data_IF_569942493137
#
_entry.id   IF_569942493137
#
_cell.length_a   1.000
_cell.length_b   1.000
_cell.length_c   1.000
_cell.angle_alpha   90.00
_cell.angle_beta   90.00
_cell.angle_gamma   90.00
#
_symmetry.space_group_name_H-M   'P 1'
#
loop_
_entity.id
_entity.type
_entity.pdbx_description
1 polymer ?
#
# COMPACT_ATOMS: atom_id res chain seq x y z
N UNK A 1 13.82 12.21 11.00
CA UNK A 1 13.22 12.98 10.30
C UNK A 1 12.15 12.20 10.27
N UNK A 2 11.01 13.35 9.92
CA UNK A 2 9.39 12.87 9.86
C UNK A 2 9.10 12.76 8.46
N UNK A 3 8.37 11.25 8.45
CA UNK A 3 7.95 11.06 7.00
C UNK A 3 6.50 11.23 7.15
N UNK A 4 5.64 11.80 6.13
CA UNK A 4 4.34 11.39 5.83
C UNK A 4 3.91 11.22 4.33
N UNK A 5 3.24 10.28 4.45
CA UNK A 5 2.53 9.38 3.36
C UNK A 5 1.39 9.34 2.70
N UNK A 6 0.69 9.70 1.70
CA UNK A 6 -0.42 9.03 1.32
C UNK A 6 -0.98 8.10 -0.30
N UNK A 7 -0.96 6.85 0.06
CA UNK A 7 -1.50 6.05 -1.45
C UNK A 7 -2.50 5.95 -1.68
N UNK A 8 -3.16 6.03 -2.76
CA UNK A 8 -4.30 5.45 -3.44
C UNK A 8 -3.47 4.05 -4.44
N UNK A 9 -3.64 2.53 -3.90
CA UNK A 9 -3.01 1.62 -4.10
C UNK A 9 -4.14 0.96 -5.49
N UNK A 10 -3.71 0.73 -6.54
CA UNK A 10 -3.87 0.40 -7.78
C UNK A 10 -3.49 -0.80 -7.63
N UNK A 11 -4.54 -2.04 -7.31
CA UNK A 11 -3.62 -3.43 -7.44
C UNK A 11 -3.21 -3.62 -9.32
N UNK A 12 -2.38 -3.88 -9.41
CA UNK A 12 -1.62 -4.46 -11.17
C UNK A 12 -1.13 -6.06 -11.25
N UNK A 13 -0.89 -6.31 -9.81
CA UNK A 13 -0.38 -7.93 -9.45
C UNK A 13 -1.85 -8.75 -9.89
N UNK A 14 -2.69 -9.18 -10.39
CA UNK A 14 -3.59 -10.01 -9.63
C UNK A 14 -4.28 -9.60 -11.34
N UNK A 15 -4.32 -11.19 -12.00
CA UNK A 15 -5.40 -11.64 -13.17
C UNK A 15 -6.65 -10.36 -12.79
N UNK A 16 -7.41 -11.09 -11.88
CA UNK A 16 -8.76 -10.83 -11.66
C UNK A 16 -8.08 -9.49 -10.67
N UNK A 17 -9.38 -8.26 -10.98
CA UNK A 17 -9.42 -7.17 -10.05
C UNK A 17 -8.70 -6.12 -10.20
N UNK A 18 -7.29 -6.03 -11.00
CA UNK A 18 -6.61 -5.13 -11.88
C UNK A 18 -7.42 -4.34 -13.02
N UNK A 19 -6.80 -3.69 -12.89
CA UNK A 19 -6.74 -2.47 -14.28
C UNK A 19 -5.94 -2.69 -15.17
N UNK A 20 -4.80 -3.33 -15.04
CA UNK A 20 -4.23 -3.37 -16.10
C UNK A 20 -4.65 -4.54 -16.99
N UNK A 21 -4.71 -6.06 -16.39
CA UNK A 21 -5.63 -6.92 -17.23
C UNK A 21 -6.69 -6.60 -18.28
N UNK A 22 -8.06 -6.08 -17.59
CA UNK A 22 -8.80 -5.82 -18.62
C UNK A 22 -8.98 -4.24 -19.60
N UNK A 23 -7.45 -3.90 -19.07
CA UNK A 23 -7.13 -2.62 -20.67
C UNK A 23 -6.40 -3.34 -21.45
N UNK A 24 -5.51 -4.18 -21.15
CA UNK A 24 -5.12 -5.53 -22.21
C UNK A 24 -5.93 -5.95 -23.12
N UNK A 25 -7.26 -7.02 -22.05
CA UNK A 25 -7.79 -8.01 -22.96
C UNK A 25 -8.64 -8.01 -23.38
N UNK A 26 -9.24 -6.28 -22.49
CA UNK A 26 -10.82 -6.25 -23.25
C UNK A 26 -10.75 -5.91 -25.22
N UNK A 27 -11.73 -6.33 -25.35
CA UNK A 27 -12.16 -5.97 -27.26
C UNK A 27 -12.11 -5.07 -27.85
N UNK A 28 -11.31 -4.63 -29.15
CA UNK A 28 -10.93 -3.19 -29.18
C UNK A 28 -11.87 -2.62 -29.68
N UNK A 29 -13.13 -3.30 -29.61
CA UNK A 29 -14.71 -2.91 -30.34
C UNK A 29 -15.24 -2.03 -29.61
N UNK A 30 -14.95 -2.38 -28.05
CA UNK A 30 -16.02 -2.04 -26.64
C UNK A 30 -15.73 -0.61 -26.57
N UNK A 31 -16.31 0.34 -26.70
CA UNK A 31 -15.60 1.70 -26.11
C UNK A 31 -15.83 1.83 -24.53
N UNK A 32 -15.32 2.78 -24.04
CA UNK A 32 -15.51 3.25 -22.48
C UNK A 32 -16.29 3.38 -22.27
N UNK A 33 -17.73 3.75 -22.26
CA UNK A 33 -18.45 4.28 -21.86
C UNK A 33 -20.02 3.75 -22.98
N UNK A 34 -21.26 4.02 -22.75
CA UNK A 34 -22.45 3.72 -22.95
C UNK A 34 -23.17 4.96 -22.50
N UNK A 35 -24.37 5.77 -23.87
CA UNK A 35 -24.54 6.76 -23.33
C UNK A 35 -25.83 6.73 -23.19
N UNK A 36 -26.79 5.52 -23.29
CA UNK A 36 -27.83 4.78 -23.16
C UNK A 36 -28.03 3.33 -22.73
N UNK A 37 -28.99 3.40 -22.08
CA UNK A 37 -29.36 1.83 -21.83
C UNK A 37 -29.75 0.86 -22.30
N UNK A 38 -30.21 2.08 -24.24
CA UNK A 38 -30.20 0.39 -24.90
C UNK A 38 -29.09 -0.05 -25.57
N UNK A 39 -28.08 0.64 -25.55
CA UNK A 39 -26.37 -0.11 -25.36
C UNK A 39 -25.99 -1.65 -24.48
N UNK A 40 -27.02 -1.09 -23.81
CA UNK A 40 -26.47 -2.63 -22.78
C UNK A 40 -26.54 -3.74 -23.14
N UNK A 41 -25.88 -4.90 -22.81
CA UNK A 41 -26.06 -6.45 -23.04
C UNK A 41 -27.66 -6.78 -22.54
N UNK A 42 -27.97 -7.94 -22.55
CA UNK A 42 -29.37 -8.57 -22.49
C UNK A 42 -29.14 -8.82 -20.67
N UNK A 43 -28.00 -9.26 -20.27
CA UNK A 43 -28.17 -9.42 -18.87
C UNK A 43 -27.56 -7.99 -18.31
N UNK A 44 -27.10 -7.02 -18.64
CA UNK A 44 -27.18 -5.21 -18.18
C UNK A 44 -28.57 -5.09 -17.49
N UNK A 45 -29.61 -5.32 -18.55
CA UNK A 45 -30.45 -4.47 -18.79
C UNK A 45 -31.94 -5.22 -17.71
N UNK A 46 -31.18 -7.08 -17.77
CA UNK A 46 -32.19 -7.52 -16.46
C UNK A 46 -32.18 -7.06 -15.78
N UNK A 47 -30.63 -6.53 -15.14
CA UNK A 47 -30.13 -6.03 -14.00
C UNK A 47 -30.81 -4.41 -13.22
N UNK A 48 -30.39 -4.17 -14.89
CA UNK A 48 -31.08 -2.49 -14.62
C UNK A 48 -32.48 -2.49 -14.11
N UNK A 49 -33.31 -3.37 -15.19
CA UNK A 49 -34.50 -3.21 -14.50
C UNK A 49 -35.22 -3.98 -12.96
N UNK A 50 -34.32 -4.49 -12.31
CA UNK A 50 -34.55 -5.15 -10.71
C UNK A 50 -33.77 -4.16 -9.61
N UNK A 51 -32.21 -4.48 -10.43
CA UNK A 51 -31.59 -3.69 -9.24
C UNK A 51 -30.99 -2.55 -10.07
N UNK A 52 -31.20 -1.34 -10.71
CA UNK A 52 -30.75 -0.16 -11.31
C UNK A 52 -29.25 0.09 -10.18
N UNK A 53 -29.27 -0.19 -9.49
CA UNK A 53 -28.27 0.67 -8.17
C UNK A 53 -26.64 0.17 -9.11
N UNK A 54 -26.52 -1.56 -8.82
CA UNK A 54 -25.27 -2.25 -9.30
C UNK A 54 -25.04 -1.45 -10.97
N UNK A 55 -25.64 -0.84 -11.70
CA UNK A 55 -25.18 -0.59 -12.53
C UNK A 55 -24.60 0.96 -12.46
N UNK A 56 -23.29 1.01 -12.56
CA UNK A 56 -22.75 2.15 -11.88
C UNK A 56 -22.82 3.24 -13.33
N UNK A 57 -22.94 4.17 -12.54
CA UNK A 57 -23.00 5.71 -13.56
C UNK A 57 -21.42 6.11 -13.54
N UNK A 58 -21.00 6.59 -14.68
CA UNK A 58 -19.12 6.82 -14.23
C UNK A 58 -19.68 8.94 -13.89
N UNK A 59 -18.48 9.20 -13.12
CA UNK A 59 -18.48 11.39 -13.05
C UNK A 59 -18.97 11.54 -14.22
N UNK A 60 -18.52 11.13 -15.47
CA UNK A 60 -19.57 12.28 -16.38
C UNK A 60 -20.90 11.85 -16.89
N UNK A 61 -21.35 11.11 -16.21
CA UNK A 61 -23.19 10.93 -16.29
C UNK A 61 -23.26 9.62 -17.20
N UNK A 62 -22.32 8.97 -17.83
CA UNK A 62 -22.58 7.83 -18.49
C UNK A 62 -22.21 6.41 -17.77
N UNK A 63 -22.66 5.37 -18.85
CA UNK A 63 -22.45 3.72 -18.26
C UNK A 63 -21.46 3.11 -18.38
N UNK A 64 -20.46 2.74 -17.42
CA UNK A 64 -19.55 1.93 -17.99
C UNK A 64 -20.05 0.95 -18.96
N UNK A 65 -18.61 0.88 -19.78
CA UNK A 65 -19.35 0.12 -21.32
C UNK A 65 -18.44 -1.80 -21.03
N UNK A 66 -19.13 -2.54 -21.03
CA UNK A 66 -18.48 -3.89 -21.17
C UNK A 66 -18.88 -4.73 -22.37
N UNK A 67 -17.69 -5.53 -22.47
CA UNK A 67 -18.19 -6.22 -23.58
C UNK A 67 -19.27 -7.38 -24.51
N UNK A 68 -19.56 -6.85 -25.36
CA UNK A 68 -20.34 -7.63 -25.96
C UNK A 68 -19.89 -8.98 -26.51
N UNK A 69 -18.81 -9.11 -26.75
CA UNK A 69 -18.01 -10.41 -27.42
C UNK A 69 -17.71 -11.11 -26.24
N UNK A 70 -17.19 -10.67 -25.52
CA UNK A 70 -16.28 -11.45 -24.02
C UNK A 70 -17.05 -11.76 -23.44
N UNK A 71 -17.57 -12.71 -22.37
CA UNK A 71 -17.86 -13.23 -21.42
C UNK A 71 -17.51 -13.94 -20.54
N UNK A 72 -15.71 -13.20 -20.01
CA UNK A 72 -15.44 -13.55 -18.80
C UNK A 72 -14.98 -12.39 -18.08
N UNK A 73 -14.08 -12.32 -17.19
CA UNK A 73 -14.38 -11.72 -15.89
C UNK A 73 -13.62 -10.37 -16.05
N UNK A 74 -12.92 -9.78 -17.28
CA UNK A 74 -12.73 -8.79 -17.67
C UNK A 74 -14.20 -7.82 -17.61
N UNK A 75 -13.68 -6.67 -16.76
CA UNK A 75 -14.25 -5.53 -16.35
C UNK A 75 -14.17 -4.30 -17.07
N UNK A 76 -14.87 -3.37 -17.49
CA UNK A 76 -14.16 -2.06 -17.48
C UNK A 76 -13.20 -1.82 -16.30
N UNK A 77 -11.93 -1.57 -17.00
CA UNK A 77 -11.09 -0.50 -16.17
C UNK A 77 -11.21 0.75 -15.54
N UNK A 78 -11.98 1.52 -15.93
CA UNK A 78 -12.15 2.55 -15.50
C UNK A 78 -13.19 2.30 -14.25
N UNK A 79 -14.62 1.83 -14.46
CA UNK A 79 -14.89 1.37 -13.44
C UNK A 79 -14.42 0.16 -11.81
N UNK A 80 -13.39 -0.38 -11.95
CA UNK A 80 -12.75 -1.04 -11.10
C UNK A 80 -12.09 0.18 -10.59
N UNK A 81 -11.49 1.38 -11.17
CA UNK A 81 -10.81 2.43 -10.59
C UNK A 81 -11.48 3.27 -9.83
N UNK A 82 -13.41 3.68 -10.02
CA UNK A 82 -14.21 4.47 -9.88
C UNK A 82 -15.18 3.76 -8.81
N UNK A 83 -15.40 2.29 -8.55
CA UNK A 83 -15.75 2.26 -7.51
C UNK A 83 -15.09 1.68 -6.15
N UNK A 84 -13.86 1.56 -6.19
CA UNK A 84 -12.88 1.65 -5.34
C UNK A 84 -12.06 2.53 -4.75
N UNK A 85 -12.52 2.98 -3.27
CA UNK A 85 -12.33 4.05 -2.89
C UNK A 85 -11.29 3.45 -1.39
N UNK A 86 -10.19 3.58 -2.19
CA UNK A 86 -9.19 2.96 -1.44
C UNK A 86 -8.11 4.07 -1.01
N UNK A 87 -8.33 4.05 0.44
CA UNK A 87 -6.70 5.06 0.73
C UNK A 87 -5.89 4.52 2.08
N UNK A 88 -4.89 4.69 1.75
CA UNK A 88 -4.05 3.93 2.54
C UNK A 88 -2.95 5.63 3.25
N UNK A 89 -2.50 5.91 4.28
CA UNK A 89 -1.77 6.86 4.61
C UNK A 89 -1.12 6.74 6.20
N UNK A 90 -0.28 7.09 6.31
CA UNK A 90 0.50 6.75 7.60
C UNK A 90 2.08 7.61 7.73
N UNK A 91 2.78 7.87 8.77
CA UNK A 91 3.80 8.76 9.09
C UNK A 91 4.50 7.44 10.12
N UNK A 92 6.06 8.09 9.19
CA UNK A 92 6.79 7.26 10.42
C UNK A 92 7.62 8.83 11.02
N UNK A 93 8.56 8.21 11.58
CA UNK A 93 9.17 9.51 13.01
C UNK A 93 10.15 8.12 13.21
N UNK A 94 11.26 8.97 13.00
CA UNK A 94 13.08 8.16 13.11
C UNK A 94 13.93 9.48 13.83
N UNK A 95 14.51 9.17 14.92
CA UNK A 95 15.63 10.10 15.35
C UNK A 95 16.55 8.63 15.95
N UNK A 96 17.58 9.23 15.96
CA UNK A 96 19.32 9.29 16.74
C UNK A 96 19.52 9.82 17.98
N UNK A 97 20.03 9.18 18.93
CA UNK A 97 20.63 9.93 20.11
C UNK A 97 22.23 9.33 20.38
N UNK A 98 23.33 9.73 20.24
CA UNK A 98 24.24 9.20 20.72
C UNK A 98 25.34 10.44 21.81
N UNK A 99 26.01 9.72 22.79
CA UNK A 99 27.09 10.45 23.46
C UNK A 99 28.28 9.78 23.09
N UNK A 100 28.82 10.45 23.10
CA UNK A 100 30.59 9.60 23.05
C UNK A 100 31.54 10.42 24.57
N UNK A 101 31.95 9.21 25.16
CA UNK A 101 33.11 9.88 26.26
C UNK A 101 34.35 9.68 25.97
N UNK A 102 35.70 10.38 26.23
CA UNK A 102 36.81 10.23 25.95
C UNK A 102 37.44 10.23 27.33
N UNK A 103 37.28 9.48 28.48
CA UNK A 103 37.60 9.24 29.64
C UNK A 103 39.51 9.63 30.00
N UNK A 104 39.74 8.77 28.77
CA UNK A 104 41.22 8.44 28.58
C UNK A 104 41.85 8.88 27.43
N UNK A 105 42.97 9.05 27.02
CA UNK A 105 43.57 9.11 25.90
C UNK A 105 43.75 8.12 24.85
N UNK A 106 42.94 7.94 23.37
CA UNK A 106 42.63 6.47 22.81
C UNK A 106 41.59 5.77 22.91
N UNK A 107 40.99 5.97 24.20
CA UNK A 107 39.42 6.01 24.23
C UNK A 107 38.82 6.40 24.08
N UNK A 108 37.48 5.96 23.16
CA UNK A 108 36.23 6.37 22.82
C UNK A 108 35.19 5.84 23.32
N UNK A 109 34.22 5.83 24.33
CA UNK A 109 32.74 5.04 24.75
C UNK A 109 31.81 5.46 24.18
N UNK A 110 30.70 5.15 23.02
CA UNK A 110 29.61 5.29 22.45
C UNK A 110 28.79 4.65 23.13
N UNK A 111 27.40 5.36 23.56
CA UNK A 111 25.94 5.10 23.54
C UNK A 111 25.07 5.43 22.64
N UNK A 112 24.91 4.62 21.27
CA UNK A 112 23.85 5.26 21.08
C UNK A 112 22.48 4.37 20.90
N UNK A 113 21.35 6.06 21.11
CA UNK A 113 19.91 5.04 21.36
C UNK A 113 18.99 5.25 19.56
N UNK A 114 18.76 4.90 19.31
CA UNK A 114 18.20 4.70 17.92
C UNK A 114 16.41 4.36 17.96
N UNK A 115 15.36 4.83 17.63
CA UNK A 115 13.91 4.95 17.40
C UNK A 115 13.27 4.94 16.24
N UNK A 116 12.23 3.98 15.67
CA UNK A 116 11.66 4.25 14.62
C UNK A 116 10.21 3.67 15.42
N UNK A 117 9.03 4.78 14.71
CA UNK A 117 7.49 4.72 15.25
C UNK A 117 7.21 4.81 13.81
N UNK A 118 6.60 4.07 13.30
CA UNK A 118 5.63 3.80 12.50
C UNK A 118 4.15 3.32 12.46
N UNK A 119 3.26 4.15 11.68
CA UNK A 119 1.56 4.15 11.79
C UNK A 119 1.27 4.27 10.37
N UNK A 120 0.19 2.85 10.15
CA UNK A 120 -0.52 3.20 8.90
C UNK A 120 -1.85 2.88 8.68
N UNK A 121 -2.80 3.39 8.11
CA UNK A 121 -4.04 3.35 8.56
C UNK A 121 -4.61 2.70 6.49
N UNK A 122 -5.31 2.10 6.71
CA UNK A 122 -6.10 1.63 5.38
C UNK A 122 -7.43 1.64 5.61
N UNK A 123 -8.47 1.98 5.09
CA UNK A 123 -9.81 1.58 3.93
C UNK A 123 -9.96 1.42 3.22
N UNK A 124 -10.83 0.62 2.78
CA UNK A 124 -11.24 0.29 1.48
C UNK A 124 -13.01 -0.21 1.61
N UNK A 125 -13.37 0.77 0.36
CA UNK A 125 -14.80 0.61 0.50
C UNK A 125 -14.70 0.09 -1.13
N UNK A 126 -15.87 -0.84 -1.58
CA UNK A 126 -16.31 -0.82 -2.84
C UNK A 126 -17.59 -1.01 -2.53
N UNK A 127 -18.42 -0.73 -3.79
CA UNK A 127 -19.71 -0.86 -4.34
C UNK A 127 -20.29 -2.22 -4.98
N UNK A 128 -21.12 -2.63 -4.69
CA UNK A 128 -21.72 -3.62 -5.52
C UNK A 128 -21.73 -3.57 -6.84
N UNK A 129 -21.57 -4.13 -7.75
CA UNK A 129 -21.52 -3.48 -9.22
C UNK A 129 -22.04 -4.83 -10.34
N UNK A 130 -22.64 -3.99 -11.23
CA UNK A 130 -22.52 -5.91 -12.50
C UNK A 130 -22.50 -5.08 -13.91
N UNK A 131 -21.91 -6.00 -14.96
CA UNK A 131 -21.35 -6.15 -15.93
C UNK A 131 -21.40 -6.95 -16.51
N UNK A 132 -20.99 -8.54 -16.27
CA UNK A 132 -21.58 -9.25 -17.40
C UNK A 132 -21.88 -10.59 -15.88
N UNK A 133 -21.74 -11.77 -15.98
CA UNK A 133 -22.03 -12.97 -15.02
C UNK A 133 -21.18 -13.40 -14.18
N UNK A 134 -20.10 -12.58 -14.63
CA UNK A 134 -18.39 -13.38 -14.26
C UNK A 134 -17.86 -11.99 -13.48
N UNK A 135 -17.93 -10.62 -14.33
CA UNK A 135 -18.08 -9.45 -13.76
C UNK A 135 -18.72 -8.60 -12.66
N UNK A 136 -18.94 -9.13 -11.59
CA UNK A 136 -20.00 -8.59 -10.73
C UNK A 136 -19.69 -8.75 -9.29
N UNK A 137 -19.89 -7.91 -8.44
CA UNK A 137 -19.81 -7.77 -7.29
C UNK A 137 -21.56 -7.63 -6.49
N UNK A 138 -21.82 -8.76 -5.75
CA UNK A 138 -23.26 -8.64 -5.45
C UNK A 138 -23.38 -7.95 -4.06
N UNK A 139 -22.42 -7.56 -2.95
CA UNK A 139 -22.40 -6.70 -1.87
C UNK A 139 -21.38 -6.19 -1.51
N UNK A 140 -21.85 -5.05 -0.92
CA UNK A 140 -20.55 -3.85 -0.36
C UNK A 140 -19.34 -4.38 0.64
N UNK A 141 -18.45 -3.94 0.13
CA UNK A 141 -17.02 -4.49 0.81
C UNK A 141 -16.48 -3.61 1.72
N UNK A 142 -16.39 -3.50 2.62
CA UNK A 142 -15.86 -2.50 3.96
C UNK A 142 -14.57 -2.86 4.65
N UNK A 143 -13.49 -2.85 4.60
CA UNK A 143 -12.17 -2.82 5.17
C UNK A 143 -11.67 -1.98 6.07
N UNK A 144 -10.58 -1.87 7.06
CA UNK A 144 -10.11 -0.63 7.98
C UNK A 144 -9.13 -1.49 8.54
N UNK A 145 -8.15 -0.82 8.61
CA UNK A 145 -6.85 -2.25 9.14
C UNK A 145 -5.92 -1.23 9.59
N UNK A 146 -5.38 -0.70 10.74
CA UNK A 146 -4.47 0.05 11.60
C UNK A 146 -3.31 -0.74 11.61
N UNK A 147 -2.11 -0.22 11.54
CA UNK A 147 -0.86 -1.29 11.57
C UNK A 147 0.14 0.25 11.82
N UNK A 148 0.35 -0.71 13.71
CA UNK A 148 1.41 0.66 14.57
C UNK A 148 2.88 -0.67 14.76
N UNK A 149 4.19 0.23 14.26
CA UNK A 149 5.21 -0.95 14.79
C UNK A 149 6.14 0.66 15.54
N UNK A 150 7.21 0.00 15.86
CA UNK A 150 7.88 0.66 17.03
C UNK A 150 9.15 -0.29 17.14
N UNK A 151 10.33 0.65 16.41
CA UNK A 151 11.91 -0.35 16.67
C UNK A 151 12.52 0.60 17.52
N UNK A 152 13.37 -0.25 18.34
CA UNK A 152 14.36 0.43 19.46
C UNK A 152 15.17 0.18 19.02
N UNK A 153 16.67 0.55 19.35
CA UNK A 153 18.54 -0.06 19.24
C UNK A 153 19.10 0.84 20.18
N UNK A 154 19.26 0.15 20.74
CA UNK A 154 20.61 0.76 21.93
C UNK A 154 21.80 -0.23 21.85
N UNK A 155 22.73 1.12 21.22
CA UNK A 155 24.01 0.14 21.17
C UNK A 155 25.57 1.01 22.07
N UNK A 156 26.33 0.06 22.25
CA UNK A 156 27.36 1.03 23.32
C UNK A 156 28.47 0.10 23.00
N UNK A 157 29.50 0.99 22.69
CA UNK A 157 30.66 0.06 21.98
C UNK A 157 32.02 1.30 22.45
N UNK A 158 32.99 0.72 22.97
CA UNK A 158 34.09 1.78 22.99
C UNK A 158 35.51 0.81 21.97
N UNK A 159 35.57 1.74 21.88
CA UNK A 159 36.99 1.85 20.50
C UNK A 159 38.46 1.87 21.68
N UNK A 160 39.42 1.52 21.22
CA UNK A 160 40.53 1.60 21.83
C UNK A 160 41.84 1.53 20.91
N UNK A 161 42.57 2.94 20.79
CA UNK A 161 43.47 3.03 20.06
C UNK A 161 44.85 3.48 20.65
N UNK A 162 45.87 3.28 20.04
CA UNK A 162 46.70 3.43 21.05
C UNK A 162 48.12 2.66 20.51
N UNK A 163 49.36 3.90 19.76
CA UNK A 163 50.38 3.57 19.35
C UNK A 163 51.04 3.09 20.38
N UNK A 164 52.26 1.85 20.38
CA UNK A 164 53.16 1.69 21.71
C UNK A 164 54.41 1.98 21.02
N UNK A 165 55.39 1.85 21.62
CA UNK A 165 56.93 2.29 21.79
C UNK A 165 57.22 3.16 19.97
N UNK A 166 56.08 3.63 19.53
CA UNK A 166 56.37 4.35 18.08
C UNK A 166 56.19 3.56 17.04
N UNK A 167 55.87 2.39 17.24
CA UNK A 167 55.91 0.95 16.04
C UNK A 167 54.69 0.39 15.91
N UNK A 168 54.05 0.38 17.20
CA UNK A 168 53.33 -1.10 17.61
C UNK A 168 51.42 0.09 17.33
N UNK A 169 50.66 0.01 16.61
CA UNK A 169 49.47 0.60 16.54
C UNK A 169 48.16 -0.76 16.82
N UNK A 170 47.88 -0.80 17.93
CA UNK A 170 47.03 -1.66 18.56
C UNK A 170 45.53 -0.56 18.62
N UNK A 171 44.54 -1.26 17.85
CA UNK A 171 42.92 -1.65 17.79
C UNK A 171 42.11 -2.04 18.35
N UNK A 172 41.39 -1.95 19.53
CA UNK A 172 40.48 -2.57 20.01
C UNK A 172 39.23 -2.17 20.26
N UNK A 173 38.08 -2.89 19.72
CA UNK A 173 36.60 -2.75 20.08
C UNK A 173 35.99 -3.51 20.64
N UNK A 174 35.42 -2.98 21.61
CA UNK A 174 34.21 -3.84 22.27
C UNK A 174 32.90 -3.28 22.14
N UNK A 175 32.04 -4.03 21.91
CA UNK A 175 30.13 -3.73 22.05
C UNK A 175 29.28 -4.29 22.52
N UNK A 176 28.48 -4.05 22.62
CA UNK A 176 26.50 -4.89 22.80
C UNK A 176 25.89 -3.59 21.78
N UNK A 177 24.94 -4.39 21.70
CA UNK A 177 23.89 -3.96 21.12
C UNK A 177 22.57 -4.29 21.20
N UNK A 178 21.49 -3.99 21.91
CA UNK A 178 20.23 -4.53 22.19
C UNK A 178 18.71 -3.71 20.99
N UNK A 179 17.88 -4.72 20.79
CA UNK A 179 17.25 -4.40 19.48
C UNK A 179 15.71 -4.80 19.86
N UNK A 180 15.07 -4.00 19.63
CA UNK A 180 13.12 -4.69 19.89
C UNK A 180 12.97 -3.97 18.75
N UNK A 181 11.99 -4.99 17.99
CA UNK A 181 10.63 -4.78 17.08
C UNK A 181 9.70 -5.40 17.32
N UNK A 182 8.61 -4.42 17.70
CA UNK A 182 6.86 -4.53 17.44
C UNK A 182 6.07 -4.36 16.81
N UNK A 183 4.99 -4.69 16.61
CA UNK A 183 4.14 -4.72 15.42
C UNK A 183 2.86 -5.12 15.96
N UNK A 184 2.01 -4.06 16.00
CA UNK A 184 0.56 -4.59 16.42
C UNK A 184 -0.57 -4.18 15.11
N UNK A 185 -1.45 -5.03 14.51
CA UNK A 185 -2.08 -4.74 13.71
C UNK A 185 -3.56 -5.05 14.33
N UNK A 186 -4.69 -4.00 13.54
CA UNK A 186 -5.88 -4.28 14.02
C UNK A 186 -6.83 -4.10 12.66
#
# INVERSE_FOLDING_TARGET
SIEKWATRNITHQSAYGSMLAPALLLDPLTPVYWDSVDDFTTGMKDVYATNPEKILVAPNGKYYATSKFQMDDNGNPLLQLDRRNYKNSGFTVRGTAFVDLTPIDGLVMTSRFSYRIAQSNSHDYSEPYYMNGQAKADNYSISANANNSHYYQWENFANFNKTLFDKHNIGVMIGMSYTEDRSDNV
#
